data_IF_367656616443
#
_entry.id   IF_367656616443
#
_cell.length_a   1.000
_cell.length_b   1.000
_cell.length_c   1.000
_cell.angle_alpha   90.00
_cell.angle_beta   90.00
_cell.angle_gamma   90.00
#
_symmetry.space_group_name_H-M   'P 1'
#
loop_
_entity.id
_entity.type
_entity.pdbx_description
1 polymer ?
#
# COMPACT_ATOMS: atom_id res chain seq x y z
N UNK A 1 -33.55 34.07 -56.62
CA UNK A 1 -33.79 34.25 -54.70
C UNK A 1 -32.67 33.65 -54.03
N UNK A 2 -31.51 33.92 -53.68
CA UNK A 2 -30.23 33.20 -53.06
C UNK A 2 -30.56 33.86 -51.31
N UNK A 3 -30.44 32.32 -50.50
CA UNK A 3 -30.71 32.40 -49.35
C UNK A 3 -29.10 32.18 -49.06
N UNK A 4 -28.28 32.95 -48.14
CA UNK A 4 -26.88 32.89 -47.38
C UNK A 4 -27.40 31.80 -46.13
N UNK A 5 -25.85 30.89 -46.09
CA UNK A 5 -25.57 30.28 -44.79
C UNK A 5 -24.95 31.68 -44.31
N UNK A 6 -25.44 31.06 -42.88
CA UNK A 6 -24.37 31.41 -41.98
C UNK A 6 -23.33 30.46 -41.15
N UNK A 7 -22.71 31.00 -40.71
CA UNK A 7 -21.31 30.62 -40.56
C UNK A 7 -21.46 30.55 -38.75
N UNK A 8 -20.92 29.50 -37.70
CA UNK A 8 -20.27 29.08 -36.45
C UNK A 8 -21.44 28.94 -35.28
N UNK A 9 -21.22 27.89 -34.95
CA UNK A 9 -20.98 27.92 -33.15
C UNK A 9 -20.86 27.17 -32.62
N UNK A 10 -19.13 26.77 -32.07
CA UNK A 10 -18.46 26.02 -31.63
C UNK A 10 -19.08 25.86 -30.25
N UNK A 11 -19.45 24.90 -29.62
CA UNK A 11 -19.69 24.38 -28.31
C UNK A 11 -18.76 23.02 -27.89
N UNK A 12 -17.45 23.61 -27.71
CA UNK A 12 -16.49 22.50 -27.06
C UNK A 12 -16.89 22.75 -25.58
N UNK A 13 -17.88 21.16 -25.25
CA UNK A 13 -18.12 21.22 -23.79
C UNK A 13 -16.76 20.22 -23.27
N UNK A 14 -15.92 20.57 -23.16
CA UNK A 14 -14.73 20.22 -21.94
C UNK A 14 -15.56 20.53 -20.71
N UNK A 15 -16.54 19.33 -20.34
CA UNK A 15 -16.33 19.00 -19.15
C UNK A 15 -15.25 18.15 -18.21
N UNK A 16 -14.35 19.53 -17.55
CA UNK A 16 -13.85 19.01 -16.68
C UNK A 16 -13.86 18.23 -15.69
N UNK A 17 -13.55 16.64 -15.90
CA UNK A 17 -13.92 16.29 -14.80
C UNK A 17 -12.62 16.56 -14.06
N UNK A 18 -12.89 17.29 -13.44
CA UNK A 18 -11.06 18.23 -12.75
C UNK A 18 -11.18 17.19 -11.24
N UNK A 19 -10.02 16.39 -11.16
CA UNK A 19 -9.48 16.19 -10.12
C UNK A 19 -10.13 15.82 -8.62
N UNK A 20 -10.75 14.20 -9.19
CA UNK A 20 -10.82 13.69 -7.82
C UNK A 20 -9.06 13.91 -7.03
N UNK A 21 -8.90 14.77 -6.74
CA UNK A 21 -7.81 14.93 -5.74
C UNK A 21 -7.96 14.20 -4.89
N UNK A 22 -7.81 12.50 -4.64
CA UNK A 22 -7.27 11.75 -3.61
C UNK A 22 -6.59 12.41 -2.66
N UNK A 23 -7.40 12.94 -2.02
CA UNK A 23 -6.86 13.36 -0.68
C UNK A 23 -6.05 12.76 0.05
N UNK A 24 -5.31 12.93 0.42
CA UNK A 24 -4.07 11.48 1.60
C UNK A 24 -5.01 11.64 2.90
N UNK A 25 -6.61 11.52 2.95
CA UNK A 25 -7.40 11.54 3.41
C UNK A 25 -7.95 10.25 3.82
N UNK A 26 -7.90 9.37 3.35
CA UNK A 26 -8.16 8.09 3.34
C UNK A 26 -7.42 7.47 3.17
N UNK A 27 -6.41 7.27 3.25
CA UNK A 27 -4.91 6.06 2.86
C UNK A 27 -4.63 5.31 4.19
N UNK A 28 -4.55 4.42 4.48
CA UNK A 28 -4.03 3.42 5.46
C UNK A 28 -2.27 3.66 5.40
N UNK A 29 -2.19 2.90 6.82
CA UNK A 29 -0.52 2.81 6.91
C UNK A 29 0.01 1.79 7.01
N UNK A 30 0.50 1.27 6.17
CA UNK A 30 1.46 -0.33 6.05
C UNK A 30 2.29 -0.13 7.46
N UNK A 31 2.46 -1.09 8.54
CA UNK A 31 3.71 -0.49 9.50
C UNK A 31 4.45 -2.06 9.23
N UNK A 32 5.48 -1.74 9.55
CA UNK A 32 6.68 -3.12 8.93
C UNK A 32 7.10 -3.21 10.15
N UNK A 33 7.16 -2.38 11.42
CA UNK A 33 8.21 -2.91 12.48
C UNK A 33 8.06 -3.21 13.36
N UNK A 34 8.47 -4.50 13.81
CA UNK A 34 7.93 -5.15 14.73
C UNK A 34 7.88 -4.95 15.92
N UNK A 35 6.69 -3.55 16.44
CA UNK A 35 6.75 -2.77 17.36
C UNK A 35 5.29 -3.34 18.13
N UNK A 36 4.10 -3.59 17.40
CA UNK A 36 2.89 -3.69 17.75
C UNK A 36 2.59 -5.51 17.66
N UNK A 37 2.13 -5.75 18.84
CA UNK A 37 2.05 -7.08 19.14
C UNK A 37 2.45 -8.05 20.06
N UNK A 38 1.84 -9.09 21.03
CA UNK A 38 2.02 -10.31 21.50
C UNK A 38 3.66 -10.76 20.75
N UNK A 39 4.42 -11.03 21.87
CA UNK A 39 5.63 -11.65 21.25
C UNK A 39 5.29 -13.34 20.73
N UNK A 40 4.69 -13.19 19.59
CA UNK A 40 4.96 -14.25 18.43
C UNK A 40 5.86 -14.83 18.24
N UNK A 41 6.08 -16.23 18.25
CA UNK A 41 7.49 -16.72 17.92
C UNK A 41 7.56 -16.91 16.33
N UNK A 42 8.80 -16.52 15.76
CA UNK A 42 9.25 -16.77 14.36
C UNK A 42 8.40 -15.17 13.49
N UNK A 43 8.15 -14.44 14.76
CA UNK A 43 7.13 -13.20 13.71
C UNK A 43 8.72 -12.30 13.79
N UNK A 44 9.29 -11.75 12.48
CA UNK A 44 10.52 -10.79 12.17
C UNK A 44 9.87 -9.37 11.47
N UNK A 45 10.45 -8.20 11.72
CA UNK A 45 10.17 -6.85 11.07
C UNK A 45 10.26 -7.33 9.54
N UNK A 46 9.11 -6.37 9.02
CA UNK A 46 9.53 -6.72 6.95
C UNK A 46 9.15 -5.20 6.50
N UNK A 47 10.21 -5.12 5.72
CA UNK A 47 10.62 -4.09 4.68
C UNK A 47 9.32 -3.86 3.62
N UNK A 48 8.57 -2.61 3.55
CA UNK A 48 7.57 -2.55 2.34
C UNK A 48 8.47 -1.63 0.95
N UNK A 49 8.85 -2.54 0.07
CA UNK A 49 9.66 -1.69 -0.67
C UNK A 49 9.11 -0.95 -1.63
N UNK A 50 7.74 -1.75 -2.15
CA UNK A 50 7.16 -1.23 -2.98
C UNK A 50 5.69 -1.40 -3.11
N UNK A 51 5.28 -0.86 -3.76
CA UNK A 51 3.90 -0.58 -3.57
C UNK A 51 3.07 -0.84 -5.38
N UNK A 52 3.10 -1.50 -5.99
CA UNK A 52 2.53 -1.67 -7.17
C UNK A 52 3.74 -1.35 -8.37
N UNK A 53 4.22 -1.44 -7.65
CA UNK A 53 5.92 -1.77 -8.74
C UNK A 53 7.04 0.03 -8.04
N UNK A 54 6.08 0.59 -7.56
CA UNK A 54 6.79 1.42 -7.38
C UNK A 54 7.66 1.62 -5.79
N UNK A 55 8.21 1.70 -5.43
CA UNK A 55 9.32 2.26 -4.38
C UNK A 55 9.15 3.15 -3.19
N UNK A 56 9.19 2.70 -2.64
CA UNK A 56 8.26 3.92 -1.75
C UNK A 56 9.53 4.63 -0.30
N UNK A 57 9.29 5.53 -0.08
CA UNK A 57 10.40 6.70 0.29
C UNK A 57 10.49 5.95 2.18
N UNK A 58 9.64 5.94 2.26
CA UNK A 58 9.39 4.89 3.76
C UNK A 58 9.19 3.80 3.38
N UNK A 59 10.06 3.01 3.75
CA UNK A 59 10.11 1.17 3.76
C UNK A 59 8.92 0.49 5.15
N UNK A 60 9.26 1.57 6.26
CA UNK A 60 8.67 1.12 7.26
C UNK A 60 6.92 1.24 7.67
N UNK A 61 6.68 2.51 7.19
CA UNK A 61 5.49 3.24 7.18
C UNK A 61 4.85 3.81 6.05
N UNK A 62 4.53 3.00 4.88
CA UNK A 62 4.67 3.68 3.75
C UNK A 62 2.37 4.39 3.88
N UNK A 63 2.50 5.14 3.33
CA UNK A 63 0.81 5.28 2.99
C UNK A 63 0.37 4.48 1.86
N UNK A 64 -0.87 3.99 1.75
CA UNK A 64 -1.07 3.54 0.52
C UNK A 64 -2.53 3.51 0.54
N UNK A 65 -3.21 3.22 -0.59
CA UNK A 65 -4.88 4.38 -1.26
C UNK A 65 -5.42 2.29 -0.91
N UNK A 66 -6.25 2.47 -0.43
CA UNK A 66 -7.65 1.64 -0.54
C UNK A 66 -7.53 0.88 -1.44
N UNK A 67 -8.07 -0.49 -1.75
CA UNK A 67 -7.49 -1.11 -2.65
C UNK A 67 -7.05 -2.42 -2.60
N UNK A 68 -7.02 -2.92 -3.44
CA UNK A 68 -6.13 -4.18 -4.02
C UNK A 68 -4.96 -3.77 -4.74
N UNK A 69 -3.74 -4.38 -3.78
CA UNK A 69 -2.67 -3.95 -4.03
C UNK A 69 -1.65 -4.95 -4.45
N UNK A 70 -0.37 -5.25 -5.19
CA UNK A 70 0.73 -6.11 -5.21
C UNK A 70 1.98 -5.25 -3.98
N UNK A 71 2.51 -5.92 -3.35
CA UNK A 71 3.48 -5.29 -2.14
C UNK A 71 4.50 -6.14 -2.34
N UNK A 72 5.93 -5.41 -2.38
CA UNK A 72 7.10 -6.17 -2.64
C UNK A 72 7.85 -5.70 -1.12
N UNK A 73 7.67 -6.99 -0.32
CA UNK A 73 8.58 -6.74 0.79
C UNK A 73 9.59 -7.94 1.32
N UNK A 74 10.50 -7.41 2.00
CA UNK A 74 11.63 -8.01 2.12
C UNK A 74 11.57 -8.26 4.00
N UNK A 75 12.05 -9.18 4.15
CA UNK A 75 12.63 -10.10 5.55
C UNK A 75 14.54 -10.41 5.88
N UNK A 76 14.61 -9.72 7.07
CA UNK A 76 15.90 -10.00 7.37
C UNK A 76 16.27 -11.28 7.16
N UNK A 77 17.93 -11.40 6.69
CA UNK A 77 18.16 -13.03 6.35
C UNK A 77 17.76 -13.83 7.94
N UNK A 78 17.58 -14.90 7.37
CA UNK A 78 17.81 -16.03 8.88
C UNK A 78 19.12 -16.36 8.90
N UNK A 79 19.34 -16.93 9.96
CA UNK A 79 21.33 -17.19 10.07
C UNK A 79 21.47 -18.87 9.63
N UNK A 80 22.19 -18.91 8.61
CA UNK A 80 23.54 -18.35 8.70
C UNK A 80 23.37 -17.60 7.42
N UNK A 81 22.68 -17.25 6.66
CA UNK A 81 22.22 -16.47 5.59
C UNK A 81 22.75 -15.61 5.62
N UNK A 82 22.79 -14.01 4.86
CA UNK A 82 23.77 -13.02 4.50
C UNK A 82 22.59 -12.14 3.53
N UNK A 83 21.54 -12.61 2.89
CA UNK A 83 20.69 -11.75 1.57
C UNK A 83 19.17 -12.09 2.32
N UNK A 84 18.61 -11.09 1.88
CA UNK A 84 17.36 -10.90 2.92
C UNK A 84 16.53 -11.47 1.55
N UNK A 85 15.49 -12.49 1.58
CA UNK A 85 14.38 -12.73 1.41
C UNK A 85 13.08 -11.46 0.60
N UNK A 86 13.83 -11.19 -0.49
CA UNK A 86 12.48 -10.71 -1.31
C UNK A 86 11.02 -11.05 -2.01
N UNK A 87 9.71 -11.06 -1.54
CA UNK A 87 8.49 -11.30 -2.56
C UNK A 87 8.05 -10.41 -2.90
N UNK A 88 6.87 -10.80 -3.72
CA UNK A 88 5.48 -9.71 -4.16
C UNK A 88 4.24 -10.61 -3.76
N UNK A 89 3.54 -9.96 -3.24
CA UNK A 89 2.35 -10.25 -2.11
C UNK A 89 1.00 -9.32 -2.86
N UNK A 90 0.25 -10.44 -3.10
CA UNK A 90 -1.16 -9.62 -3.16
C UNK A 90 -1.69 -9.10 -1.72
N UNK A 91 -2.04 -7.86 -1.61
CA UNK A 91 -2.48 -7.51 -0.46
C UNK A 91 -4.22 -6.08 -0.36
N UNK A 92 -5.40 -6.28 -0.05
CA UNK A 92 -6.17 -5.65 -0.20
C UNK A 92 -6.17 -4.97 1.07
N UNK A 93 -6.14 -3.70 0.50
CA UNK A 93 -5.88 -2.63 1.88
C UNK A 93 -7.17 -1.72 1.95
N UNK A 94 -7.84 -1.63 3.13
CA UNK A 94 -9.18 -1.00 3.37
C UNK A 94 -8.89 0.13 3.89
N UNK A 95 -9.68 1.02 3.39
CA UNK A 95 -9.20 2.69 4.24
C UNK A 95 -9.27 2.87 5.82
N UNK A 96 -8.60 3.77 6.01
CA UNK A 96 -8.62 4.79 7.24
C UNK A 96 -7.95 3.32 8.05
N UNK A 97 -7.26 2.39 8.02
CA UNK A 97 -6.06 1.61 9.14
C UNK A 97 -4.77 1.69 8.86
N UNK A 98 -4.27 1.27 10.10
CA UNK A 98 -2.79 1.22 10.49
C UNK A 98 -2.88 -0.28 10.28
N UNK A 99 -1.98 -0.97 9.78
CA UNK A 99 -1.63 -2.94 9.07
C UNK A 99 -0.62 -3.25 9.99
N UNK A 100 -0.31 -3.40 11.17
CA UNK A 100 0.78 -4.25 11.43
C UNK A 100 1.78 -5.39 10.37
N UNK A 101 2.47 -5.47 10.01
CA UNK A 101 2.96 -6.34 9.31
C UNK A 101 3.72 -6.66 9.68
N UNK A 102 4.23 -8.67 9.80
CA UNK A 102 5.33 -9.20 9.96
C UNK A 102 5.13 -10.46 9.00
N UNK A 103 6.90 -10.94 9.03
CA UNK A 103 7.15 -11.99 8.32
C UNK A 103 7.00 -12.92 9.31
N UNK A 104 6.12 -13.94 8.82
CA UNK A 104 6.13 -14.77 9.78
C UNK A 104 6.98 -16.44 9.04
N UNK A 105 7.52 -17.30 9.95
CA UNK A 105 8.80 -18.32 9.48
C UNK A 105 8.20 -19.41 10.31
N UNK A 106 7.83 -20.67 9.29
CA UNK A 106 8.10 -22.06 10.35
C UNK A 106 8.87 -22.17 11.50
N UNK A 107 10.04 -21.93 11.56
CA UNK A 107 11.22 -21.89 12.25
C UNK A 107 12.32 -21.10 12.17
N UNK A 108 12.85 -20.65 13.24
CA UNK A 108 14.23 -19.32 13.11
C UNK A 108 15.23 -19.18 12.15
N UNK A 109 15.51 -20.91 11.29
CA UNK A 109 16.54 -21.07 10.38
C UNK A 109 16.52 -21.13 9.28
N UNK A 110 14.63 -21.14 9.16
CA UNK A 110 13.87 -20.65 6.99
C UNK A 110 14.28 -19.29 7.02
N UNK A 111 14.56 -19.20 5.64
CA UNK A 111 14.46 -18.19 4.94
C UNK A 111 13.35 -17.70 4.04
N UNK A 112 12.70 -18.59 3.62
CA UNK A 112 10.84 -18.21 3.09
C UNK A 112 10.66 -18.06 4.77
N UNK A 113 9.34 -16.99 4.23
CA UNK A 113 8.84 -16.57 5.45
C UNK A 113 6.77 -15.93 4.83
N UNK A 114 6.35 -15.95 5.25
CA UNK A 114 4.56 -15.45 4.99
C UNK A 114 4.45 -14.13 5.43
N UNK A 115 4.00 -13.43 4.52
CA UNK A 115 3.33 -11.80 5.20
C UNK A 115 1.81 -12.36 5.68
N UNK A 116 2.21 -11.96 7.25
CA UNK A 116 1.16 -12.01 8.33
C UNK A 116 0.87 -10.47 8.70
N UNK A 117 -0.52 -10.45 8.95
CA UNK A 117 -1.00 -8.87 9.42
C UNK A 117 -1.45 -9.47 10.79
N UNK A 118 -0.64 -9.00 11.92
CA UNK A 118 0.02 -9.40 13.04
C UNK A 118 -1.92 -8.90 14.06
N UNK A 119 -2.10 -7.46 13.77
CA UNK A 119 -2.76 -6.61 14.16
C UNK A 119 -3.13 -5.25 13.02
N UNK A 120 -4.46 -4.69 13.20
CA UNK A 120 -5.21 -3.80 12.32
C UNK A 120 -5.94 -2.59 13.56
N UNK A 121 -5.57 -1.94 13.45
CA UNK A 121 -6.67 -0.54 14.14
C UNK A 121 -7.24 0.25 12.87
N UNK A 122 -8.45 1.19 13.91
CA UNK A 122 -8.38 2.13 12.94
C UNK A 122 -7.75 3.54 13.00
N UNK A 123 -7.75 4.01 11.85
CA UNK A 123 -7.06 5.33 12.07
C UNK A 123 -7.37 6.80 13.01
N UNK A 124 -7.34 7.18 13.62
CA UNK A 124 -8.48 8.49 14.42
C UNK A 124 -8.13 9.64 13.68
N UNK A 125 -7.29 9.81 12.80
CA UNK A 125 -6.82 10.82 12.07
C UNK A 125 -7.14 10.92 10.80
N UNK A 126 -8.20 10.32 10.46
CA UNK A 126 -8.25 9.52 9.20
C UNK A 126 -10.01 9.61 8.90
N UNK A 127 -10.79 9.91 7.77
CA UNK A 127 -11.92 10.00 7.84
C UNK A 127 -12.58 9.33 6.26
N UNK A 128 -13.75 8.56 6.58
CA UNK A 128 -14.21 7.61 5.56
C UNK A 128 -15.19 8.52 5.05
N UNK A 129 -14.74 9.50 3.79
CA UNK A 129 -15.87 10.15 2.99
C UNK A 129 -16.97 9.30 2.22
#
# INVERSE_FOLDING_TARGET
MSYALPISLSLATLALAGCASFTDTNTSLLDGKREFGRAEMHTYPVQILAVDGEYVIDPWLPRVQPGQHTLRVSAPPATPFHDSVVMDVPFTVEACKRYYLVAKRDNPLRQAFELVVQHSEARPDCRVG
#
